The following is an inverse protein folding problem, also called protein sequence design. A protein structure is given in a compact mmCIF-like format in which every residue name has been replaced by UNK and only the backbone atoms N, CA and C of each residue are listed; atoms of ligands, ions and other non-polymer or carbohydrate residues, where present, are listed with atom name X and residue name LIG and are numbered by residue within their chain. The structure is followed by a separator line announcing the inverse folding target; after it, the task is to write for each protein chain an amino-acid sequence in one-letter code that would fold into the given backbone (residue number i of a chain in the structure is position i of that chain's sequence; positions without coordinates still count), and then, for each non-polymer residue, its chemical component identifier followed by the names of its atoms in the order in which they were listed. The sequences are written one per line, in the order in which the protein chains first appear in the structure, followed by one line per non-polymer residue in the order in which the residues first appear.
data_IF_575391538271
#
_entry.id   IF_575391538271
#
_cell.length_a   1.000
_cell.length_b   1.000
_cell.length_c   1.000
_cell.angle_alpha   90.00
_cell.angle_beta   90.00
_cell.angle_gamma   90.00
#
_symmetry.space_group_name_H-M   'P 1'
#
loop_
_entity.id
_entity.type
_entity.pdbx_description
1 polymer ?
#
# COMPACT_ATOMS: atom_id res chain seq x y z
N UNK A 1 -27.68 -21.71 -34.49
CA UNK A 1 -28.09 -21.89 -33.24
C UNK A 1 -26.43 -21.38 -32.11
N UNK A 2 -26.02 -20.61 -32.04
CA UNK A 2 -24.72 -20.42 -31.19
C UNK A 2 -25.20 -21.05 -30.05
N UNK A 3 -24.41 -21.89 -29.41
CA UNK A 3 -24.72 -22.40 -27.85
C UNK A 3 -24.23 -22.19 -26.82
N UNK A 4 -24.91 -21.85 -26.01
CA UNK A 4 -25.02 -21.01 -24.51
C UNK A 4 -23.74 -21.01 -23.90
N UNK A 5 -22.89 -22.02 -23.93
CA UNK A 5 -21.84 -22.25 -23.41
C UNK A 5 -20.53 -21.69 -24.01
N UNK A 6 -20.75 -21.85 -25.47
CA UNK A 6 -19.46 -21.18 -26.29
C UNK A 6 -19.65 -19.74 -26.02
N UNK A 7 -21.07 -19.11 -25.88
CA UNK A 7 -21.04 -18.15 -25.89
C UNK A 7 -20.23 -17.23 -24.42
N UNK A 8 -20.44 -18.38 -23.37
CA UNK A 8 -20.01 -17.59 -22.04
C UNK A 8 -18.70 -17.70 -22.04
N UNK A 9 -18.23 -18.64 -22.33
CA UNK A 9 -16.86 -18.69 -22.49
C UNK A 9 -15.59 -17.87 -23.67
N UNK A 10 -16.27 -17.19 -24.27
CA UNK A 10 -15.53 -16.24 -25.31
C UNK A 10 -15.92 -14.87 -24.63
N UNK A 11 -17.30 -14.80 -23.88
CA UNK A 11 -16.92 -13.41 -22.80
C UNK A 11 -16.29 -13.16 -22.04
N UNK A 12 -15.90 -14.37 -20.99
CA UNK A 12 -14.87 -14.06 -20.15
C UNK A 12 -13.74 -14.58 -20.08
N UNK A 13 -13.38 -14.98 -20.91
CA UNK A 13 -11.90 -15.60 -21.66
C UNK A 13 -11.04 -15.02 -22.71
N UNK A 14 -11.33 -13.93 -22.65
CA UNK A 14 -10.04 -13.20 -24.10
C UNK A 14 -8.86 -14.04 -24.19
N UNK A 15 -8.40 -15.07 -23.00
CA UNK A 15 -6.81 -14.94 -22.57
C UNK A 15 -6.90 -17.39 -22.52
N UNK A 16 -8.18 -17.73 -22.94
CA UNK A 16 -8.21 -18.85 -22.49
C UNK A 16 -7.42 -19.76 -23.75
N UNK A 17 -6.34 -20.41 -23.68
CA UNK A 17 -5.59 -21.54 -24.68
C UNK A 17 -6.57 -23.08 -25.13
N UNK A 18 -6.78 -23.67 -23.77
CA UNK A 18 -6.59 -24.74 -24.00
C UNK A 18 -7.67 -25.69 -22.19
N UNK A 19 -8.24 -26.91 -22.51
CA UNK A 19 -8.39 -27.21 -21.17
C UNK A 19 -7.93 -28.92 -21.14
N UNK A 20 -7.18 -29.43 -20.78
CA UNK A 20 -7.20 -31.00 -20.73
C UNK A 20 -7.51 -31.31 -19.55
N UNK A 21 -8.23 -32.39 -19.44
CA UNK A 21 -8.71 -33.21 -18.32
C UNK A 21 -7.74 -34.32 -17.90
N UNK A 22 -7.80 -34.00 -16.60
CA UNK A 22 -6.73 -34.42 -15.52
C UNK A 22 -7.75 -36.24 -15.01
N UNK A 23 -8.71 -35.99 -14.57
CA UNK A 23 -9.73 -36.84 -13.79
C UNK A 23 -11.21 -37.14 -14.45
N UNK A 24 -11.99 -37.66 -13.86
CA UNK A 24 -13.32 -37.27 -13.75
C UNK A 24 -13.98 -35.75 -13.50
N UNK A 25 -13.48 -35.45 -12.52
CA UNK A 25 -14.05 -33.71 -11.70
C UNK A 25 -13.11 -32.77 -11.80
N UNK A 26 -11.46 -33.38 -12.26
CA UNK A 26 -10.29 -31.94 -12.60
C UNK A 26 -9.98 -32.17 -13.96
N UNK A 27 -10.03 -30.66 -14.53
CA UNK A 27 -9.25 -30.16 -15.67
C UNK A 27 -8.16 -28.96 -15.45
N UNK A 28 -7.16 -29.50 -15.92
CA UNK A 28 -5.93 -28.26 -15.95
C UNK A 28 -6.26 -27.14 -16.94
N UNK A 29 -6.48 -26.21 -16.85
CA UNK A 29 -6.87 -24.89 -17.72
C UNK A 29 -5.49 -24.01 -18.28
N UNK A 30 -5.08 -24.19 -19.43
CA UNK A 30 -3.83 -22.87 -19.91
C UNK A 30 -4.14 -22.01 -20.35
N UNK A 31 -4.08 -20.85 -19.90
CA UNK A 31 -4.22 -19.37 -20.18
C UNK A 31 -2.97 -19.07 -20.63
N UNK A 32 -3.00 -17.80 -21.83
CA UNK A 32 -2.19 -17.04 -22.17
C UNK A 32 -1.67 -16.03 -21.43
N UNK A 33 -0.62 -16.20 -20.89
CA UNK A 33 -0.16 -15.11 -19.68
C UNK A 33 -0.45 -13.56 -20.81
N UNK A 34 -1.01 -12.80 -19.95
CA UNK A 34 -0.98 -11.34 -20.54
C UNK A 34 0.25 -10.72 -20.10
N UNK A 35 1.36 -10.66 -20.44
CA UNK A 35 2.70 -10.34 -20.12
C UNK A 35 2.49 -8.88 -20.81
N UNK A 36 2.27 -7.35 -19.55
CA UNK A 36 2.12 -6.43 -19.91
C UNK A 36 3.27 -5.96 -19.34
N UNK A 37 4.16 -5.00 -20.29
CA UNK A 37 5.68 -4.49 -19.98
C UNK A 37 5.35 -2.99 -19.40
N UNK A 38 5.68 -3.15 -18.18
CA UNK A 38 5.11 -1.45 -17.65
C UNK A 38 6.45 -0.64 -17.64
N UNK A 39 6.51 0.20 -19.07
CA UNK A 39 7.25 1.40 -19.07
C UNK A 39 6.66 2.84 -18.52
N UNK A 40 5.12 2.77 -19.08
CA UNK A 40 5.18 3.92 -18.68
C UNK A 40 3.83 4.65 -18.15
N UNK A 41 3.08 4.23 -17.49
CA UNK A 41 1.69 4.20 -16.69
C UNK A 41 2.28 5.77 -15.44
N UNK A 42 3.09 5.68 -14.65
CA UNK A 42 3.40 6.25 -13.94
C UNK A 42 4.43 7.31 -14.71
N UNK A 43 5.18 7.40 -15.65
CA UNK A 43 6.23 8.13 -16.22
C UNK A 43 5.34 9.02 -16.96
N UNK A 44 3.95 8.72 -17.97
CA UNK A 44 3.38 9.70 -18.44
C UNK A 44 2.42 10.70 -17.32
N UNK A 45 2.08 9.96 -16.18
CA UNK A 45 1.42 11.11 -15.20
C UNK A 45 2.40 11.76 -14.52
N UNK A 46 3.71 11.39 -14.44
CA UNK A 46 4.91 11.93 -13.62
C UNK A 46 5.08 13.54 -14.36
N UNK A 47 5.06 13.75 -15.85
CA UNK A 47 5.63 14.45 -16.84
C UNK A 47 4.74 15.50 -16.82
N UNK A 48 3.41 15.54 -16.55
CA UNK A 48 2.29 16.26 -16.62
C UNK A 48 1.99 16.75 -14.87
N UNK A 49 2.84 16.43 -13.24
CA UNK A 49 2.62 16.58 -12.50
C UNK A 49 3.83 17.70 -11.90
N UNK A 50 3.46 18.60 -11.22
CA UNK A 50 4.80 19.31 -10.70
C UNK A 50 5.18 18.71 -9.71
N UNK A 51 6.85 18.32 -9.91
CA UNK A 51 7.55 17.28 -9.16
C UNK A 51 7.88 18.12 -8.01
N UNK A 52 7.82 19.74 -7.36
CA UNK A 52 8.01 20.04 -6.47
C UNK A 52 6.94 20.25 -5.00
N UNK A 53 5.85 19.30 -6.20
CA UNK A 53 4.68 19.93 -5.08
C UNK A 53 4.30 17.90 -5.03
N UNK A 54 4.37 17.38 -5.58
CA UNK A 54 4.66 15.87 -5.45
C UNK A 54 5.73 14.86 -4.45
N UNK A 55 5.46 14.78 -3.46
CA UNK A 55 5.61 13.97 -2.34
C UNK A 55 5.79 12.39 -2.42
N UNK A 56 6.80 11.52 -2.23
CA UNK A 56 6.17 9.90 -2.65
C UNK A 56 6.80 9.68 -0.69
N UNK A 57 5.92 9.24 -0.19
CA UNK A 57 6.60 8.92 0.78
C UNK A 57 6.72 7.49 1.68
N UNK A 58 5.86 6.37 0.93
CA UNK A 58 6.00 5.22 0.86
C UNK A 58 5.27 4.30 -0.37
N UNK A 59 6.26 3.44 -0.61
CA UNK A 59 5.17 1.88 -1.33
C UNK A 59 5.42 0.75 -0.34
N UNK A 60 4.12 0.13 -0.82
CA UNK A 60 3.94 -1.20 -0.55
C UNK A 60 4.09 -1.90 -1.67
N UNK A 61 3.75 -3.87 -1.78
CA UNK A 61 3.56 -4.26 -2.55
C UNK A 61 2.45 -3.55 -3.94
N UNK A 62 1.07 -3.45 -3.89
CA UNK A 62 0.72 -2.55 -4.90
C UNK A 62 -0.14 -1.55 -4.32
N UNK A 63 0.28 -0.60 -3.50
CA UNK A 63 -0.27 0.61 -2.78
C UNK A 63 0.99 1.44 -2.80
N UNK A 64 1.26 2.56 -3.47
CA UNK A 64 1.48 3.42 -2.97
C UNK A 64 1.16 4.97 -2.44
N UNK A 65 1.60 5.76 -1.16
CA UNK A 65 1.08 6.80 -0.85
C UNK A 65 2.05 7.82 -1.19
N UNK A 66 1.32 9.05 -1.45
CA UNK A 66 1.81 10.25 -1.80
C UNK A 66 1.30 11.59 -1.00
N UNK A 67 2.02 12.49 -1.06
CA UNK A 67 1.75 13.80 -0.11
C UNK A 67 1.52 14.57 -1.51
N UNK A 68 0.70 15.75 -1.54
CA UNK A 68 0.47 16.50 -2.47
C UNK A 68 0.30 17.83 -1.72
N UNK A 69 1.58 18.80 -2.56
CA UNK A 69 1.09 20.01 -1.88
C UNK A 69 0.18 20.80 -2.41
N UNK A 70 -1.31 20.73 -1.67
CA UNK A 70 -2.45 21.25 -2.25
C UNK A 70 -2.61 22.91 -1.98
N UNK A 71 -3.77 23.00 -2.59
CA UNK A 71 -4.39 24.46 -2.73
C UNK A 71 -5.41 24.34 -1.60
N UNK A 72 -4.84 25.85 -0.51
CA UNK A 72 -5.28 25.87 0.64
C UNK A 72 -6.70 26.00 0.57
N UNK A 73 -7.35 26.66 -0.58
CA UNK A 73 -9.00 26.54 -0.70
C UNK A 73 -9.36 25.31 -1.16
N UNK A 74 -8.96 24.25 -1.62
CA UNK A 74 -9.45 22.72 -1.68
C UNK A 74 -9.15 21.99 -0.67
N UNK A 75 -9.90 21.11 -0.72
CA UNK A 75 -10.14 19.97 0.11
C UNK A 75 -9.36 18.52 -0.80
N UNK A 76 -9.18 17.76 0.08
CA UNK A 76 -8.28 16.57 0.15
C UNK A 76 -8.90 15.29 -0.99
N UNK A 77 -9.93 15.68 -1.90
CA UNK A 77 -10.32 15.64 -2.76
C UNK A 77 -10.20 15.73 -4.05
N UNK A 78 -9.41 16.78 -4.11
CA UNK A 78 -8.85 17.50 -5.00
C UNK A 78 -8.16 16.83 -6.12
N UNK A 79 -7.20 15.49 -4.82
CA UNK A 79 -6.16 14.77 -6.16
C UNK A 79 -4.92 15.26 -6.54
N UNK A 80 -4.67 14.89 -8.03
CA UNK A 80 -3.51 16.16 -8.59
C UNK A 80 -4.25 16.86 -9.70
N UNK A 81 -5.71 17.50 -9.11
CA UNK A 81 -5.36 18.77 -9.98
C UNK A 81 -4.61 20.41 -9.60
N UNK A 82 -4.32 19.87 -8.36
CA UNK A 82 -3.76 21.29 -8.34
C UNK A 82 -2.70 21.26 -8.85
N UNK A 83 -1.77 20.31 -9.21
CA UNK A 83 -0.30 19.78 -9.52
C UNK A 83 0.01 19.50 -10.63
N UNK A 84 -1.19 19.43 -11.57
CA UNK A 84 -1.24 19.52 -13.14
C UNK A 84 -0.74 20.33 -13.67
N UNK A 85 0.21 20.19 -14.34
CA UNK A 85 1.08 21.19 -14.76
C UNK A 85 0.58 21.60 -16.59
N UNK A 86 0.19 20.52 -17.39
CA UNK A 86 -0.16 20.33 -18.81
C UNK A 86 -1.40 19.59 -18.89
N UNK A 87 -2.66 20.35 -18.46
CA UNK A 87 -3.93 20.13 -18.63
C UNK A 87 -4.94 19.65 -19.57
N UNK A 88 -4.37 20.06 -20.52
CA UNK A 88 -4.63 19.51 -21.86
C UNK A 88 -4.51 18.15 -22.25
N UNK A 89 -3.09 18.07 -21.87
CA UNK A 89 -2.32 16.21 -21.72
C UNK A 89 -3.17 15.53 -20.76
N UNK A 90 -3.33 16.30 -19.47
CA UNK A 90 -3.72 15.82 -18.54
C UNK A 90 -5.35 14.78 -18.95
N UNK A 91 -6.22 15.77 -18.76
CA UNK A 91 -7.49 15.49 -19.58
C UNK A 91 -7.79 14.55 -20.08
N UNK A 92 -7.02 14.73 -21.25
CA UNK A 92 -7.03 13.19 -22.90
C UNK A 92 -6.50 12.24 -22.10
N UNK A 93 -5.44 12.06 -21.09
CA UNK A 93 -5.08 10.31 -20.63
C UNK A 93 -5.54 10.12 -19.69
N UNK A 94 -6.06 10.63 -18.88
CA UNK A 94 -6.02 10.40 -17.39
C UNK A 94 -6.39 9.46 -16.93
N UNK A 95 -7.36 8.84 -17.79
CA UNK A 95 -8.98 8.28 -17.61
C UNK A 95 -8.25 6.58 -18.62
N UNK A 96 -6.79 6.63 -19.13
CA UNK A 96 -6.36 5.37 -19.36
C UNK A 96 -5.84 4.80 -17.96
N UNK A 97 -5.35 5.30 -17.57
CA UNK A 97 -4.41 5.06 -15.92
C UNK A 97 -5.50 4.65 -14.83
N UNK A 98 -6.58 6.27 -14.61
CA UNK A 98 -7.62 6.48 -13.23
C UNK A 98 -8.69 5.98 -14.20
N UNK A 99 -9.76 5.29 -13.36
CA UNK A 99 -11.05 5.05 -13.54
C UNK A 99 -11.31 6.21 -13.74
N UNK A 100 -12.68 6.21 -14.87
CA UNK A 100 -13.27 7.29 -15.15
C UNK A 100 -14.85 7.26 -14.50
N UNK A 101 -15.13 8.36 -13.64
CA UNK A 101 -16.26 8.02 -13.14
C UNK A 101 -17.88 8.15 -13.91
N UNK A 102 -17.65 8.32 -14.98
CA UNK A 102 -18.40 8.05 -16.13
C UNK A 102 -18.44 6.50 -16.36
N UNK A 103 -17.71 5.82 -15.60
CA UNK A 103 -18.08 4.25 -16.45
C UNK A 103 -18.14 3.43 -15.24
N UNK A 104 -18.20 2.06 -15.55
CA UNK A 104 -18.90 1.34 -14.34
C UNK A 104 -17.73 1.08 -13.44
N UNK A 105 -18.05 -0.16 -12.34
CA UNK A 105 -17.16 -0.86 -11.38
C UNK A 105 -15.77 -1.36 -12.27
N UNK A 106 -16.14 -1.89 -13.35
CA UNK A 106 -15.04 -2.58 -13.91
C UNK A 106 -14.09 -1.57 -14.18
N UNK A 107 -14.36 -0.55 -14.68
CA UNK A 107 -12.98 0.28 -15.00
C UNK A 107 -12.29 0.94 -13.73
N UNK A 108 -12.54 0.57 -12.82
CA UNK A 108 -12.24 0.57 -11.29
C UNK A 108 -10.75 -0.63 -11.06
N UNK A 109 -10.92 -1.52 -11.72
CA UNK A 109 -9.62 -2.64 -12.10
C UNK A 109 -8.69 -2.57 -13.17
N UNK A 110 -8.51 -1.34 -13.82
CA UNK A 110 -7.40 -1.68 -14.93
C UNK A 110 -5.97 -2.38 -15.06
N UNK A 111 -6.12 -2.96 -16.27
CA UNK A 111 -4.62 -3.73 -16.12
C UNK A 111 -3.70 -2.58 -16.09
N UNK A 112 -2.76 -2.27 -15.24
CA UNK A 112 -1.58 -1.11 -14.89
C UNK A 112 -1.72 0.08 -14.59
N UNK A 113 -3.73 0.52 -14.39
CA UNK A 113 -3.74 1.27 -13.70
C UNK A 113 -3.98 1.73 -12.52
N UNK A 114 -3.97 2.53 -11.95
CA UNK A 114 -4.25 2.91 -10.49
C UNK A 114 -5.61 3.38 -10.04
N UNK A 115 -5.66 2.98 -9.01
CA UNK A 115 -6.70 3.21 -7.93
C UNK A 115 -6.58 3.85 -6.85
N UNK A 116 -7.61 5.38 -6.92
CA UNK A 116 -7.57 6.12 -5.61
C UNK A 116 -8.09 5.31 -4.26
N UNK A 117 -7.37 4.93 -3.56
CA UNK A 117 -8.00 3.91 -2.80
C UNK A 117 -8.88 4.56 -1.18
N UNK A 118 -7.94 5.47 -1.14
CA UNK A 118 -8.15 6.94 0.03
C UNK A 118 -7.83 7.56 0.06
N UNK A 119 -8.28 8.90 0.60
CA UNK A 119 -7.78 9.98 0.34
C UNK A 119 -7.96 10.89 1.90
N UNK A 120 -7.00 11.63 2.02
CA UNK A 120 -6.79 12.14 3.56
C UNK A 120 -5.71 13.45 3.81
N UNK A 121 -6.22 13.74 5.04
CA UNK A 121 -5.86 15.27 4.83
C UNK A 121 -4.23 15.30 5.80
N UNK A 122 -3.40 14.11 6.35
CA UNK A 122 -2.15 13.71 7.40
C UNK A 122 -2.06 12.26 6.98
N UNK A 123 -1.08 12.65 6.46
CA UNK A 123 0.04 11.27 6.80
C UNK A 123 1.02 11.26 7.32
N UNK A 124 0.94 10.11 8.46
CA UNK A 124 2.30 10.16 9.09
C UNK A 124 3.23 8.36 8.86
N UNK A 125 4.01 8.49 8.28
CA UNK A 125 4.77 7.12 8.46
C UNK A 125 6.00 7.03 9.02
N UNK A 126 6.31 5.72 9.73
CA UNK A 126 7.43 5.47 10.75
C UNK A 126 8.40 4.29 9.63
N UNK A 127 7.56 4.03 8.66
CA UNK A 127 8.45 3.29 7.78
C UNK A 127 7.31 1.92 7.15
N UNK A 128 8.06 0.88 6.29
CA UNK A 128 7.11 0.15 5.40
C UNK A 128 5.83 -0.78 6.31
N UNK A 129 4.83 -0.63 5.93
CA UNK A 129 3.04 -0.84 7.08
C UNK A 129 3.19 -0.62 8.07
N UNK A 130 3.63 0.78 8.55
CA UNK A 130 3.76 1.59 9.72
C UNK A 130 2.95 2.72 9.63
N UNK A 131 1.81 3.12 9.37
CA UNK A 131 1.45 4.57 8.96
C UNK A 131 0.31 4.65 9.72
N UNK A 132 -0.28 6.03 9.64
CA UNK A 132 -1.21 6.25 10.37
C UNK A 132 -1.63 7.66 9.13
N UNK A 133 -2.76 7.70 8.92
CA UNK A 133 -3.64 8.64 7.72
C UNK A 133 -4.91 9.59 8.48
N UNK A 134 -5.11 10.41 8.81
CA UNK A 134 -6.35 11.23 9.01
C UNK A 134 -7.13 11.06 7.59
N UNK A 135 -8.81 10.18 7.52
CA UNK A 135 -9.37 10.19 6.44
C UNK A 135 -10.53 11.20 7.23
N UNK A 136 -11.47 11.77 6.05
CA UNK A 136 -12.72 12.21 6.28
C UNK A 136 -13.23 11.46 5.91
N UNK A 137 -14.82 10.59 6.89
CA UNK A 137 -15.32 9.31 6.06
C UNK A 137 -16.72 9.58 6.64
N UNK A 138 -17.86 9.86 5.38
CA UNK A 138 -19.60 9.57 5.77
C UNK A 138 -19.43 8.45 6.99
N UNK A 139 -20.15 9.28 7.94
CA UNK A 139 -20.53 8.56 9.39
C UNK A 139 -21.89 7.65 9.12
N UNK A 140 -22.35 6.85 8.83
CA UNK A 140 -24.10 6.58 8.48
C UNK A 140 -24.69 6.75 9.52
N UNK A 141 -24.58 6.45 10.92
CA UNK A 141 -25.36 6.60 11.78
C UNK A 141 -25.24 8.05 12.29
N UNK A 142 -24.81 8.62 12.30
CA UNK A 142 -24.58 10.20 12.99
C UNK A 142 -25.06 11.17 11.55
N UNK A 143 -24.73 10.93 10.34
CA UNK A 143 -25.40 11.43 9.05
C UNK A 143 -23.94 12.44 9.03
N UNK A 144 -23.30 12.47 9.37
CA UNK A 144 -22.21 13.59 9.02
C UNK A 144 -20.97 12.79 8.57
N UNK A 145 -20.28 13.94 8.09
CA UNK A 145 -18.61 13.44 8.12
C UNK A 145 -17.93 13.85 9.22
N UNK A 146 -16.88 12.64 9.34
CA UNK A 146 -16.19 12.27 11.06
C UNK A 146 -14.77 12.40 10.23
N UNK A 147 -13.83 13.20 10.66
CA UNK A 147 -12.72 12.79 10.69
C UNK A 147 -11.93 11.23 11.45
N UNK A 148 -11.40 10.23 10.99
CA UNK A 148 -10.88 8.90 11.35
C UNK A 148 -9.73 8.56 10.77
N UNK A 149 -8.50 8.18 11.64
CA UNK A 149 -7.17 7.69 11.79
C UNK A 149 -7.61 6.32 11.47
N UNK A 150 -6.80 6.18 10.17
CA UNK A 150 -6.85 4.87 9.32
C UNK A 150 -5.19 4.86 10.01
N UNK A 151 -5.07 3.65 10.92
CA UNK A 151 -3.97 3.61 11.72
C UNK A 151 -3.16 1.64 10.81
N UNK A 152 -2.13 2.08 10.27
CA UNK A 152 -1.80 0.40 9.58
C UNK A 152 -0.67 0.37 10.36
N UNK A 153 -0.88 -0.33 11.15
CA UNK A 153 0.91 -1.33 12.04
C UNK A 153 0.87 -2.58 11.72
N UNK A 154 1.71 -3.26 11.34
CA UNK A 154 2.30 -4.83 11.14
C UNK A 154 3.35 -5.39 12.29
N UNK A 155 2.96 -6.27 13.22
CA UNK A 155 3.91 -6.96 14.01
C UNK A 155 3.23 -6.42 15.07
N UNK A 156 2.09 -5.49 15.20
CA UNK A 156 1.70 -4.86 16.66
C UNK A 156 0.53 -5.76 16.53
N UNK A 157 -0.54 -6.34 18.05
CA UNK A 157 -1.48 -6.81 18.24
C UNK A 157 -2.49 -5.90 18.16
N UNK A 158 -3.82 -5.90 17.68
CA UNK A 158 -5.18 -5.00 17.42
C UNK A 158 -5.50 -4.43 19.07
N UNK A 159 -5.27 -5.63 19.98
CA UNK A 159 -5.52 -4.80 21.23
C UNK A 159 -4.59 -3.77 21.89
N UNK A 160 -3.59 -3.51 21.33
CA UNK A 160 -3.24 -2.45 21.60
C UNK A 160 -3.16 -0.89 21.17
N UNK A 161 -3.92 -0.39 22.16
CA UNK A 161 -5.23 0.81 21.46
C UNK A 161 -3.35 1.83 20.99
N UNK A 162 -3.32 1.36 19.88
CA UNK A 162 -1.98 2.36 19.31
C UNK A 162 -3.10 3.54 18.31
N UNK A 163 -2.51 4.94 18.51
CA UNK A 163 -3.32 6.28 17.97
C UNK A 163 -2.88 6.69 17.31
N UNK A 164 -3.01 7.53 16.41
CA UNK A 164 -2.37 8.46 15.66
C UNK A 164 -1.18 9.61 16.29
N UNK A 165 -1.68 10.10 17.05
CA UNK A 165 -0.55 10.68 18.28
C UNK A 165 0.52 10.11 19.02
N UNK A 166 0.72 8.77 19.26
CA UNK A 166 1.59 8.11 19.25
C UNK A 166 2.64 7.75 18.37
N UNK A 167 2.18 8.03 17.35
CA UNK A 167 3.05 8.04 15.83
C UNK A 167 4.14 9.15 15.59
N UNK A 168 3.36 10.37 15.85
CA UNK A 168 3.28 11.83 15.87
C UNK A 168 4.48 11.71 17.30
N UNK A 169 4.24 11.29 18.07
CA UNK A 169 4.55 11.40 19.86
C UNK A 169 6.42 10.72 19.07
N UNK A 170 6.44 9.72 19.02
CA UNK A 170 7.65 8.79 18.51
C UNK A 170 8.42 9.49 17.16
N UNK A 171 8.02 10.61 16.01
CA UNK A 171 8.76 11.25 16.06
C UNK A 171 9.46 12.75 15.79
N UNK A 172 8.36 13.01 16.81
CA UNK A 172 8.58 14.66 17.27
C UNK A 172 9.16 14.65 18.89
N UNK A 173 9.20 13.87 19.52
CA UNK A 173 9.53 13.40 21.07
C UNK A 173 10.69 12.43 21.38
N UNK A 174 10.94 11.38 20.11
CA UNK A 174 11.30 10.18 20.55
C UNK A 174 10.81 9.70 21.77
N UNK A 175 9.83 9.21 21.65
CA UNK A 175 9.08 8.62 22.57
C UNK A 175 9.03 6.80 22.06
N UNK A 176 8.92 6.04 22.91
CA UNK A 176 9.27 4.72 22.46
C UNK A 176 7.45 4.06 23.09
N UNK A 177 7.28 3.53 22.17
CA UNK A 177 5.65 3.12 22.50
C UNK A 177 6.20 1.41 23.21
N UNK A 178 5.83 0.86 24.31
CA UNK A 178 5.79 -0.55 23.78
C UNK A 178 4.55 -0.78 23.77
N UNK A 179 4.63 -2.40 23.55
CA UNK A 179 3.61 -3.12 23.22
C UNK A 179 3.35 -4.80 24.22
N UNK A 180 2.37 -5.42 24.15
CA UNK A 180 2.41 -7.05 24.48
C UNK A 180 2.55 -7.97 23.10
N UNK A 181 3.08 -8.35 22.31
CA UNK A 181 2.82 -9.52 21.70
C UNK A 181 2.58 -10.92 21.89
N UNK A 182 1.46 -11.55 22.30
CA UNK A 182 1.16 -12.99 22.35
C UNK A 182 1.61 -13.87 21.40
N UNK A 183 1.58 -14.97 21.97
CA UNK A 183 1.70 -16.27 20.57
C UNK A 183 1.79 -17.13 21.72
N UNK A 184 0.38 -18.18 20.66
CA UNK A 184 0.45 -19.13 21.52
C UNK A 184 1.85 -20.60 20.94
N UNK A 185 1.80 -21.44 21.88
CA UNK A 185 2.43 -22.04 21.67
C UNK A 185 2.28 -23.71 22.21
N UNK A 186 2.86 -24.51 21.44
CA UNK A 186 2.14 -26.35 22.06
C UNK A 186 3.52 -26.59 21.94
N UNK A 187 3.89 -27.59 23.88
CA UNK A 187 4.94 -28.04 24.06
C UNK A 187 4.11 -29.28 24.76
N UNK A 188 4.79 -30.56 24.45
CA UNK A 188 3.96 -31.59 25.56
C UNK A 188 2.63 -31.74 25.67
N UNK A 189 1.69 -31.54 23.99
CA UNK A 189 0.42 -31.67 24.14
C UNK A 189 -0.23 -30.52 24.78
N UNK A 190 0.17 -29.58 25.79
CA UNK A 190 -0.51 -28.75 26.23
C UNK A 190 0.06 -27.06 25.62
N UNK A 191 -0.98 -26.61 25.35
CA UNK A 191 -0.89 -24.88 24.13
C UNK A 191 -1.16 -24.17 25.86
N UNK A 192 0.18 -23.14 25.46
CA UNK A 192 0.32 -22.45 26.49
C UNK A 192 0.52 -21.04 25.67
N UNK A 193 -0.06 -19.90 26.53
CA UNK A 193 0.23 -18.53 25.78
C UNK A 193 1.48 -17.75 26.26
N UNK A 194 2.08 -17.27 25.61
CA UNK A 194 3.47 -16.68 26.16
C UNK A 194 3.12 -15.35 25.53
N UNK A 195 3.23 -14.40 26.77
CA UNK A 195 3.30 -12.80 26.57
C UNK A 195 5.05 -12.50 26.62
N UNK A 196 5.21 -11.23 25.36
CA UNK A 196 6.33 -10.69 25.54
C UNK A 196 5.98 -9.40 25.38
N UNK A 197 6.97 -8.34 26.36
CA UNK A 197 7.05 -6.95 26.05
C UNK A 197 7.96 -6.67 25.11
N UNK A 198 7.27 -5.78 23.69
CA UNK A 198 8.13 -5.65 22.50
C UNK A 198 7.80 -3.69 22.46
N UNK A 199 9.26 -3.30 22.08
CA UNK A 199 8.58 -2.12 21.29
C UNK A 199 7.95 -1.97 20.09
N UNK A 200 6.63 -1.76 19.96
CA UNK A 200 5.59 -1.57 19.29
C UNK A 200 5.95 -0.13 18.80
N UNK A 201 6.00 0.55 18.81
CA UNK A 201 6.52 2.10 17.99
C UNK A 201 8.05 2.27 18.30
N UNK A 202 8.72 2.57 17.28
CA UNK A 202 9.82 3.05 17.65
C UNK A 202 10.18 4.52 16.63
N UNK A 203 10.93 5.22 16.75
CA UNK A 203 10.95 6.25 15.65
C UNK A 203 12.46 6.17 14.80
N UNK A 204 12.72 4.77 15.10
CA UNK A 204 14.18 4.35 13.96
C UNK A 204 13.91 3.02 13.68
N UNK A 205 14.32 2.39 12.51
CA UNK A 205 14.68 1.19 12.20
C UNK A 205 15.25 0.09 12.94
N UNK A 206 14.36 -0.60 13.48
CA UNK A 206 15.83 -1.58 14.58
C UNK A 206 15.89 -2.87 13.94
N UNK A 207 15.52 -3.36 12.69
CA UNK A 207 16.07 -4.38 12.21
C UNK A 207 16.98 -4.84 11.50
N UNK A 208 17.30 -3.90 10.60
CA UNK A 208 18.49 -4.00 10.10
C UNK A 208 19.40 -2.90 9.35
N UNK A 209 21.13 -2.87 9.37
CA UNK A 209 21.41 -1.80 8.79
C UNK A 209 21.99 -2.65 7.29
N UNK A 210 21.25 -1.87 6.19
CA UNK A 210 22.25 -2.57 4.80
C UNK A 210 23.06 -1.82 5.17
N UNK A 211 24.13 -2.56 4.75
CA UNK A 211 25.68 -2.69 4.59
C UNK A 211 26.32 -2.42 2.89
N UNK A 212 26.99 -1.32 2.18
CA UNK A 212 27.67 -1.23 1.05
C UNK A 212 27.24 -2.70 0.37
N UNK A 213 27.81 -3.91 0.45
CA UNK A 213 27.54 -4.88 0.07
C UNK A 213 26.10 -5.59 -0.08
N UNK A 214 25.21 -5.06 -0.43
CA UNK A 214 23.77 -5.32 0.09
C UNK A 214 23.85 -6.52 1.03
N UNK A 215 24.88 -7.06 2.06
CA UNK A 215 24.53 -7.17 3.47
C UNK A 215 23.44 -6.76 4.30
N UNK A 216 22.36 -7.27 5.13
CA UNK A 216 22.00 -6.94 6.46
C UNK A 216 22.60 -7.41 7.37
N UNK A 217 22.74 -6.84 8.29
CA UNK A 217 23.18 -6.38 9.82
C UNK A 217 22.39 -6.28 10.50
N UNK A 218 22.82 -6.76 11.69
CA UNK A 218 21.73 -6.48 12.97
C UNK A 218 22.21 -5.01 13.57
N UNK A 219 20.66 -4.53 13.98
CA UNK A 219 20.87 -2.89 14.03
C UNK A 219 21.39 -2.68 15.80
N UNK A 220 22.06 -1.75 15.90
CA UNK A 220 22.60 -1.70 17.15
C UNK A 220 22.27 0.23 17.79
N UNK A 221 21.76 0.77 18.34
CA UNK A 221 21.79 1.90 18.71
C UNK A 221 23.07 2.93 19.16
N UNK A 222 23.16 4.17 17.77
CA UNK A 222 24.27 4.59 17.72
C UNK A 222 25.20 4.05 16.90
N UNK A 223 24.92 2.75 16.14
CA UNK A 223 26.04 1.90 14.96
C UNK A 223 25.29 2.34 13.73
N UNK A 224 26.40 3.09 12.95
CA UNK A 224 25.51 3.09 11.66
C UNK A 224 26.68 2.40 10.56
N UNK A 225 26.46 2.49 9.17
CA UNK A 225 26.75 0.85 8.12
C UNK A 225 28.13 1.22 8.07
N UNK A 226 29.17 2.43 8.75
CA UNK A 226 30.39 2.90 8.91
C UNK A 226 31.38 1.97 9.90
N UNK A 227 30.22 1.48 10.95
CA UNK A 227 30.93 1.19 12.67
C UNK A 227 30.99 -0.73 12.40
N UNK A 228 30.47 -1.24 10.83
CA UNK A 228 30.53 -2.83 10.34
C UNK A 228 31.58 -3.20 9.31
N UNK A 229 32.71 -3.82 9.60
CA UNK A 229 33.72 -4.41 9.02
C UNK A 229 33.56 -5.28 8.32
N UNK A 230 33.48 -4.84 6.70
CA UNK A 230 33.13 -5.59 5.40
C UNK A 230 34.58 -6.78 5.70
N UNK A 231 34.81 -7.93 5.79
CA UNK A 231 36.03 -8.60 5.38
C UNK A 231 35.35 -9.12 3.80
N UNK A 232 35.92 -8.53 3.33
CA UNK A 232 36.01 -9.09 1.93
C UNK A 232 36.81 -10.42 1.79
N UNK A 233 35.70 -11.35 1.25
CA UNK A 233 36.96 -13.48 1.24
C UNK A 233 37.09 -13.25 0.13
#
# INVERSE_FOLDING_TARGET
MLDKADTFIAQHHPNHIGTRRISANTFAVQIKSKTATCFTSIQSGIFTLDHKRFHFVLAVTDSIYIVIAEDRDKDCHQQFESIVTDKQFYDQHVYQYLPDPNKDIYDYKKILGFSIENEGYELTSLGPKCYSMIVNKWNKEKLQYEFKPKISSKGISKTQQICHSDQINVINKDIVKKGINGTLKMYDNVMSSVQVEKYALTGFNNKSIVLRNQCCCPYFKGLTAKDYIIKDQ
#
